data_IF_769619055880
#
_entry.id   IF_769619055880
#
_cell.length_a   1.000
_cell.length_b   1.000
_cell.length_c   1.000
_cell.angle_alpha   90.00
_cell.angle_beta   90.00
_cell.angle_gamma   90.00
#
_symmetry.space_group_name_H-M   'P 1'
#
loop_
_entity.id
_entity.type
_entity.pdbx_description
1 polymer ?
#
# COMPACT_ATOMS: atom_id res chain seq x y z
N UNK A 1 0.46 6.33 -13.48
CA UNK A 1 1.01 6.76 -12.25
C UNK A 1 0.46 7.23 -10.96
N UNK A 2 0.87 6.86 -9.97
CA UNK A 2 0.74 7.33 -8.65
C UNK A 2 1.42 8.85 -8.35
N UNK A 3 1.46 9.82 -8.10
CA UNK A 3 2.08 11.17 -8.14
C UNK A 3 1.27 11.72 -7.17
N UNK A 4 1.68 11.71 -5.91
CA UNK A 4 1.26 11.64 -4.25
C UNK A 4 2.31 12.82 -3.84
N UNK A 5 2.28 13.83 -4.29
CA UNK A 5 2.61 15.33 -3.90
C UNK A 5 2.44 15.87 -2.37
N UNK A 6 2.79 15.19 -1.72
CA UNK A 6 2.78 16.12 -0.67
C UNK A 6 3.82 16.04 0.15
N UNK A 7 4.73 15.92 0.40
CA UNK A 7 6.57 16.23 0.95
C UNK A 7 6.41 16.37 2.84
N UNK A 8 5.57 15.60 3.37
CA UNK A 8 5.78 16.15 4.92
C UNK A 8 5.46 13.85 5.26
N UNK A 9 4.73 13.51 4.17
CA UNK A 9 5.10 12.01 4.86
C UNK A 9 6.07 11.18 4.53
N UNK A 10 7.18 11.31 5.74
CA UNK A 10 8.46 10.64 5.49
C UNK A 10 8.87 9.91 4.93
N UNK A 11 9.74 10.24 3.99
CA UNK A 11 10.47 9.11 3.74
C UNK A 11 11.07 7.79 4.58
N UNK A 12 11.37 8.12 5.74
CA UNK A 12 11.39 7.40 6.70
C UNK A 12 10.15 6.76 7.18
N UNK A 13 9.14 7.40 7.21
CA UNK A 13 7.80 6.22 7.19
C UNK A 13 7.53 4.98 6.02
N UNK A 14 8.07 5.70 4.84
CA UNK A 14 7.41 4.37 4.02
C UNK A 14 8.77 3.66 3.94
N UNK A 15 9.83 3.70 4.07
CA UNK A 15 10.81 3.35 4.40
C UNK A 15 10.40 2.02 6.09
N UNK A 16 10.02 2.55 6.92
CA UNK A 16 9.96 1.65 7.71
C UNK A 16 9.24 0.06 7.00
N UNK A 17 8.19 0.78 6.99
CA UNK A 17 7.21 -0.16 5.89
C UNK A 17 7.57 -1.23 5.44
N UNK A 18 8.33 -0.74 4.63
CA UNK A 18 9.47 -1.47 3.38
C UNK A 18 10.17 -2.20 3.91
N UNK A 19 11.19 -2.00 4.72
CA UNK A 19 12.15 -3.11 5.46
C UNK A 19 11.73 -4.12 7.00
N UNK A 20 10.63 -3.31 7.32
CA UNK A 20 10.02 -4.18 8.51
C UNK A 20 8.42 -4.95 7.92
N UNK A 21 7.19 -4.07 7.61
CA UNK A 21 5.91 -5.01 7.62
C UNK A 21 5.92 -5.53 6.20
N UNK A 22 6.43 -5.14 5.29
CA UNK A 22 7.12 -5.41 3.72
C UNK A 22 6.85 -6.88 3.71
N UNK A 23 8.34 -7.24 4.87
CA UNK A 23 9.83 -8.12 5.23
C UNK A 23 8.57 -9.34 5.77
N UNK A 24 7.67 -8.89 6.81
CA UNK A 24 6.69 -9.66 7.49
C UNK A 24 5.86 -10.15 7.00
N UNK A 25 5.16 -9.81 6.10
CA UNK A 25 4.23 -9.87 5.15
C UNK A 25 4.82 -11.08 4.17
N UNK A 26 5.68 -10.85 3.48
CA UNK A 26 6.39 -11.94 2.38
C UNK A 26 6.98 -12.80 3.55
N UNK A 27 7.16 -13.09 4.09
CA UNK A 27 7.89 -14.00 5.29
C UNK A 27 6.56 -15.33 5.63
N UNK A 28 5.65 -14.40 5.79
CA UNK A 28 4.08 -15.23 6.27
C UNK A 28 3.46 -15.91 5.07
N UNK A 29 3.56 -15.38 3.89
CA UNK A 29 3.14 -15.79 2.85
C UNK A 29 4.29 -16.68 2.18
N UNK A 30 5.29 -17.14 2.55
CA UNK A 30 6.37 -17.76 2.17
C UNK A 30 5.79 -19.18 1.42
N UNK A 31 6.26 -19.21 0.10
CA UNK A 31 5.17 -20.38 -0.52
C UNK A 31 3.83 -20.27 -0.91
N UNK A 32 2.84 -19.51 -0.38
CA UNK A 32 1.40 -19.36 -0.66
C UNK A 32 1.47 -17.84 -1.47
N UNK A 33 0.08 -17.87 -2.45
CA UNK A 33 -0.44 -16.51 -3.08
C UNK A 33 -0.57 -15.67 -1.72
N UNK A 34 -0.31 -14.27 -2.25
CA UNK A 34 -0.84 -13.45 -1.36
C UNK A 34 -1.51 -12.39 -2.94
N UNK A 35 -3.08 -12.69 -2.81
CA UNK A 35 -3.82 -12.41 -4.33
C UNK A 35 -4.11 -10.40 -3.64
N UNK A 36 -4.50 -10.27 -2.44
CA UNK A 36 -4.73 -9.25 -2.26
C UNK A 36 -4.24 -8.61 -0.98
N UNK A 37 -3.95 -7.17 -0.69
CA UNK A 37 -3.49 -6.39 0.19
C UNK A 37 -4.47 -5.22 0.25
N UNK A 38 -4.98 -5.63 1.56
CA UNK A 38 -6.07 -4.14 2.15
C UNK A 38 -5.52 -3.52 2.93
N UNK A 39 -5.20 -1.95 3.39
CA UNK A 39 -4.99 -1.20 4.23
C UNK A 39 -5.54 -0.15 4.52
N UNK A 40 -6.48 0.91 5.33
CA UNK A 40 -6.65 1.91 5.29
C UNK A 40 -5.64 3.05 4.72
N UNK A 41 -6.12 3.99 4.26
CA UNK A 41 -5.35 5.08 3.90
C UNK A 41 -5.53 6.31 5.24
N UNK A 42 -4.27 7.15 5.24
CA UNK A 42 -4.01 7.94 6.35
C UNK A 42 -2.85 9.02 6.02
N UNK A 43 -1.64 8.55 6.60
CA UNK A 43 -0.34 9.32 6.07
C UNK A 43 0.47 8.42 4.90
N UNK A 44 -0.78 7.54 4.32
CA UNK A 44 0.67 6.96 2.58
C UNK A 44 1.11 6.18 2.98
N UNK A 45 2.03 6.12 4.32
CA UNK A 45 3.29 5.52 4.61
C UNK A 45 3.84 4.01 4.46
N UNK A 46 2.54 2.87 5.26
CA UNK A 46 1.77 1.67 4.90
C UNK A 46 1.57 1.41 3.46
N UNK A 47 1.11 1.80 2.66
CA UNK A 47 0.20 1.77 1.55
C UNK A 47 1.81 1.91 0.58
N UNK A 48 2.73 2.97 0.70
CA UNK A 48 3.67 3.32 0.15
C UNK A 48 4.91 2.58 0.14
N UNK A 49 5.22 1.94 1.45
CA UNK A 49 6.43 1.36 1.63
C UNK A 49 5.87 -0.53 1.49
N UNK A 50 4.52 -0.85 1.88
CA UNK A 50 4.50 -2.15 1.60
C UNK A 50 4.65 -2.59 0.39
N UNK A 51 3.44 -1.56 -0.61
CA UNK A 51 3.40 -1.65 -2.02
C UNK A 51 4.31 -1.79 -2.81
N UNK A 52 5.82 -0.38 -2.72
CA UNK A 52 6.80 -0.78 -3.13
C UNK A 52 7.64 -2.24 -3.38
N UNK A 53 7.33 -2.98 -2.23
CA UNK A 53 8.06 -4.44 -1.85
C UNK A 53 6.86 -5.48 -2.79
N UNK A 54 5.90 -5.14 -2.78
CA UNK A 54 4.72 -6.25 -3.15
C UNK A 54 4.59 -6.10 -4.75
N UNK A 55 4.97 -4.81 -5.27
CA UNK A 55 5.28 -4.89 -6.58
C UNK A 55 6.27 -5.05 -7.05
N UNK A 56 7.17 -5.34 -6.56
CA UNK A 56 8.55 -5.99 -6.80
C UNK A 56 8.52 -7.11 -6.67
N UNK A 57 8.16 -8.18 -5.74
CA UNK A 57 8.33 -9.21 -5.27
C UNK A 57 7.03 -10.60 -5.32
N UNK A 58 5.70 -9.69 -5.48
CA UNK A 58 4.58 -10.22 -5.90
C UNK A 58 3.65 -9.49 -6.78
N UNK A 59 4.11 -9.00 -7.92
CA UNK A 59 3.42 -8.08 -8.78
C UNK A 59 1.78 -8.57 -9.23
N UNK A 60 1.26 -9.72 -9.01
CA UNK A 60 0.15 -10.51 -9.03
C UNK A 60 -0.49 -9.98 -8.14
N UNK A 61 -0.06 -9.24 -6.99
CA UNK A 61 -1.06 -8.70 -5.34
C UNK A 61 -1.53 -7.83 -5.64
N UNK A 62 -3.01 -7.85 -5.52
CA UNK A 62 -3.70 -6.45 -5.99
C UNK A 62 -3.78 -5.77 -4.16
N UNK A 63 -3.35 -4.02 -4.57
CA UNK A 63 -3.46 -3.21 -3.37
C UNK A 63 -4.81 -2.61 -3.14
N UNK A 64 -5.59 -2.59 -2.46
CA UNK A 64 -6.77 -1.90 -1.68
C UNK A 64 -7.10 -1.23 -0.67
N UNK A 65 -7.27 0.37 -1.38
CA UNK A 65 -7.45 1.19 0.24
C UNK A 65 -8.76 1.34 0.19
N UNK A 66 -8.41 1.34 1.94
CA UNK A 66 -10.02 1.96 2.05
C UNK A 66 -10.33 3.30 2.86
N UNK A 67 -10.73 4.20 2.53
CA UNK A 67 -10.87 5.57 2.95
C UNK A 67 -12.30 5.90 3.56
N UNK A 68 -12.13 6.67 4.62
CA UNK A 68 -13.52 7.21 5.32
C UNK A 68 -14.36 8.21 4.67
N UNK A 69 -15.37 7.90 4.32
CA UNK A 69 -16.54 8.73 3.55
C UNK A 69 -16.66 10.21 3.65
N UNK A 70 -15.95 10.81 4.45
CA UNK A 70 -16.06 12.23 5.09
C UNK A 70 -14.46 12.48 4.91
N UNK A 71 -13.35 11.87 4.71
CA UNK A 71 -12.16 12.43 4.16
C UNK A 71 -11.40 12.14 2.92
N UNK A 72 -12.36 11.94 1.96
CA UNK A 72 -12.13 11.69 0.37
C UNK A 72 -10.78 12.15 0.51
N UNK A 73 -9.90 12.16 -0.16
CA UNK A 73 -8.48 12.11 -0.63
C UNK A 73 -7.71 11.65 -1.99
N UNK A 74 -8.25 10.80 -2.85
CA UNK A 74 -8.27 10.26 -3.49
C UNK A 74 -9.53 10.29 -4.67
N UNK A 75 -9.17 10.35 -5.81
CA UNK A 75 -10.54 10.21 -6.86
C UNK A 75 -10.70 8.31 -7.62
N UNK A 76 -11.81 8.65 -6.83
CA UNK A 76 -12.16 6.82 -7.55
C UNK A 76 -12.19 6.16 -8.79
N UNK A 77 -10.81 7.14 -9.71
CA UNK A 77 -11.13 6.73 -12.00
C UNK A 77 -8.95 6.22 -11.11
N UNK A 78 -8.83 6.32 -10.05
CA UNK A 78 -7.13 5.62 -11.06
C UNK A 78 -7.08 4.25 -9.59
N UNK A 79 -7.91 3.33 -8.76
CA UNK A 79 -7.79 2.22 -8.28
C UNK A 79 -8.97 1.72 -8.59
N UNK A 80 -9.37 0.40 -9.16
CA UNK A 80 -10.33 0.01 -9.09
C UNK A 80 -10.73 -0.73 -7.55
N UNK A 81 -11.55 0.42 -6.89
CA UNK A 81 -12.54 0.18 -5.78
C UNK A 81 -13.28 -0.55 -6.56
N UNK A 82 -13.67 -1.70 -5.54
CA UNK A 82 -14.64 -2.51 -5.88
C UNK A 82 -15.21 -2.53 -4.21
N UNK A 83 -16.35 -1.66 -3.74
CA UNK A 83 -16.94 -2.03 -2.74
C UNK A 83 -16.96 -3.19 -2.56
#
# INVERSE_FOLDING_TARGET
SLFIDSQFETEANARIHENTTAREIISDFHGDRLDYFVTGYGTGGTVSGVGRVLRKERPETKIILSEPENAQLIDIDQVSATV
#
